data_IF_253264615181
#
_entry.id   IF_253264615181
#
_cell.length_a   1.000
_cell.length_b   1.000
_cell.length_c   1.000
_cell.angle_alpha   90.00
_cell.angle_beta   90.00
_cell.angle_gamma   90.00
#
_symmetry.space_group_name_H-M   'P 1'
#
loop_
_entity.id
_entity.type
_entity.pdbx_description
1 polymer ?
#
# COMPACT_ATOMS: atom_id res chain seq x y z
N UNK A 1 -19.03 -6.12 3.30
CA UNK A 1 -18.10 -5.58 3.47
C UNK A 1 -17.03 -6.77 3.05
N UNK A 2 -16.91 -7.48 3.22
CA UNK A 2 -16.15 -8.58 2.88
C UNK A 2 -16.05 -8.73 1.05
N UNK A 3 -16.97 -9.31 -0.01
CA UNK A 3 -16.91 -8.93 -1.56
C UNK A 3 -16.75 -8.18 -1.79
N UNK A 4 -16.29 -6.47 -1.57
CA UNK A 4 -15.61 -5.53 -1.93
C UNK A 4 -14.05 -5.77 -2.28
N UNK A 5 -13.15 -6.17 -0.79
CA UNK A 5 -11.90 -6.63 -0.91
C UNK A 5 -11.45 -8.29 -1.46
N UNK A 6 -12.60 -9.40 -1.26
CA UNK A 6 -12.66 -10.70 -2.52
C UNK A 6 -12.25 -9.56 -3.95
N UNK A 7 -12.95 -9.21 -4.36
CA UNK A 7 -13.64 -8.96 -5.40
C UNK A 7 -11.93 -7.84 -5.75
N UNK A 8 -11.22 -7.03 -4.63
CA UNK A 8 -9.99 -6.58 -5.47
C UNK A 8 -8.89 -7.38 -5.60
N UNK A 9 -8.82 -8.58 -4.85
CA UNK A 9 -8.20 -9.61 -4.90
C UNK A 9 -7.63 -10.45 -5.83
N UNK A 10 -9.22 -10.52 -6.48
CA UNK A 10 -9.58 -11.33 -7.75
C UNK A 10 -9.16 -10.42 -8.90
N UNK A 11 -8.92 -8.97 -8.84
CA UNK A 11 -8.62 -7.98 -9.96
C UNK A 11 -7.25 -7.97 -9.74
N UNK A 12 -6.60 -8.27 -8.56
CA UNK A 12 -5.34 -8.23 -8.34
C UNK A 12 -4.63 -9.86 -8.94
N UNK A 13 -5.43 -10.52 -9.70
CA UNK A 13 -4.97 -11.92 -9.41
C UNK A 13 -4.83 -12.71 -8.71
N UNK A 14 -4.89 -12.44 -7.91
CA UNK A 14 -4.74 -13.18 -6.22
C UNK A 14 -6.18 -14.38 -6.58
N UNK A 15 -5.63 -15.87 -6.21
CA UNK A 15 -6.42 -17.06 -6.49
C UNK A 15 -6.76 -16.95 -5.04
N UNK A 16 -8.48 -17.20 -4.51
CA UNK A 16 -9.25 -17.16 -3.19
C UNK A 16 -10.13 -18.04 -3.25
N UNK A 17 -10.58 -18.59 -2.55
CA UNK A 17 -11.53 -19.81 -2.40
C UNK A 17 -12.36 -19.46 -0.78
N UNK A 18 -13.25 -19.67 -0.99
CA UNK A 18 -14.36 -18.79 0.35
C UNK A 18 -15.28 -20.36 0.39
N UNK A 19 -14.59 -21.46 1.65
CA UNK A 19 -15.51 -22.80 1.83
C UNK A 19 -15.99 -22.81 3.47
N UNK A 20 -17.59 -22.36 3.05
CA UNK A 20 -18.15 -21.83 4.32
C UNK A 20 -17.29 -20.92 5.31
N UNK A 21 -17.25 -20.76 6.16
CA UNK A 21 -16.57 -19.81 6.57
C UNK A 21 -14.71 -19.69 7.00
N UNK A 22 -14.36 -20.29 6.12
CA UNK A 22 -13.26 -20.80 5.44
C UNK A 22 -12.62 -20.03 4.37
N UNK A 23 -12.09 -18.67 4.84
CA UNK A 23 -11.40 -18.18 3.62
C UNK A 23 -9.72 -18.56 2.94
N UNK A 24 -9.55 -18.94 2.02
CA UNK A 24 -8.14 -19.38 1.50
C UNK A 24 -7.99 -18.64 0.60
N UNK A 25 -6.77 -18.03 0.56
CA UNK A 25 -6.26 -17.03 -0.52
C UNK A 25 -4.65 -17.63 -0.93
N UNK A 26 -4.57 -17.48 -1.63
CA UNK A 26 -3.30 -18.48 -3.09
C UNK A 26 -2.41 -17.10 -3.34
N UNK A 27 -1.21 -16.61 -2.55
CA UNK A 27 -0.88 -15.60 -2.43
C UNK A 27 0.66 -15.99 -3.42
N UNK A 28 0.80 -15.60 -4.47
CA UNK A 28 1.41 -16.17 -5.96
C UNK A 28 3.13 -15.34 -5.26
N UNK A 29 3.60 -14.89 -4.36
CA UNK A 29 4.68 -14.28 -3.48
C UNK A 29 4.05 -12.30 -4.70
N UNK A 30 5.11 -11.91 -4.11
CA UNK A 30 5.14 -9.86 -4.42
C UNK A 30 5.42 -9.97 -5.86
N UNK A 31 5.86 -10.74 -6.41
CA UNK A 31 5.78 -10.84 -8.23
C UNK A 31 4.75 -11.89 -8.88
N UNK A 32 3.72 -11.79 -8.20
CA UNK A 32 2.64 -13.12 -8.67
C UNK A 32 1.52 -11.66 -8.86
N UNK A 33 1.34 -10.67 -8.37
CA UNK A 33 0.26 -9.59 -8.22
C UNK A 33 0.52 -8.80 -10.07
N UNK A 34 -0.88 -8.78 -10.34
CA UNK A 34 -0.74 -8.30 -11.53
C UNK A 34 -1.83 -7.08 -11.47
N UNK A 35 -1.33 -6.07 -12.32
CA UNK A 35 -1.90 -4.84 -12.90
C UNK A 35 -3.54 -5.23 -13.27
N UNK A 36 -4.10 -4.32 -11.98
CA UNK A 36 -5.75 -4.83 -12.45
C UNK A 36 -6.09 -3.55 -13.60
N UNK A 37 -7.02 -4.08 -14.49
CA UNK A 37 -7.38 -3.69 -15.91
C UNK A 37 -8.35 -2.19 -15.24
N UNK A 38 -9.21 -2.35 -14.32
CA UNK A 38 -10.18 -1.34 -14.02
C UNK A 38 -9.80 -1.02 -12.24
N UNK A 39 -10.04 0.13 -11.54
CA UNK A 39 -9.95 0.81 -10.22
C UNK A 39 -10.65 -0.22 -9.61
N UNK A 40 -9.56 -0.39 -8.63
CA UNK A 40 -9.81 -1.17 -7.15
C UNK A 40 -10.67 -0.48 -6.30
N UNK A 41 -12.10 -0.78 -6.15
CA UNK A 41 -13.25 -0.07 -5.84
C UNK A 41 -13.21 -1.03 -4.07
N UNK A 42 -12.91 0.42 -3.08
CA UNK A 42 -12.67 -0.38 -1.88
C UNK A 42 -14.20 -0.06 -0.31
N UNK A 43 -15.01 0.78 -1.24
CA UNK A 43 -16.02 0.57 -0.88
C UNK A 43 -15.92 2.33 0.61
N UNK A 44 -16.25 1.89 1.73
CA UNK A 44 -16.47 2.88 2.91
C UNK A 44 -14.93 2.10 3.78
N UNK A 45 -14.20 0.91 3.67
CA UNK A 45 -13.68 0.85 4.28
C UNK A 45 -11.72 0.97 4.14
N UNK A 46 -11.28 2.06 4.96
CA UNK A 46 -10.22 2.97 4.76
C UNK A 46 -9.92 1.91 5.24
N UNK A 47 -9.53 0.64 6.15
CA UNK A 47 -9.11 -0.52 6.48
C UNK A 47 -8.30 -1.17 4.79
N UNK A 48 -9.30 -1.48 4.07
CA UNK A 48 -9.24 -2.05 3.27
C UNK A 48 -8.47 -1.30 2.15
N UNK A 49 -8.26 -0.30 1.73
CA UNK A 49 -8.09 0.58 0.89
C UNK A 49 -6.20 0.73 1.37
N UNK A 50 -5.91 0.81 2.97
CA UNK A 50 -4.50 0.90 3.90
C UNK A 50 -3.65 -0.65 3.01
N UNK A 51 -4.43 -1.65 3.63
CA UNK A 51 -4.02 -2.78 3.24
C UNK A 51 -4.03 -3.20 1.45
N UNK A 52 -4.39 -2.76 0.64
CA UNK A 52 -4.36 -2.73 -0.51
C UNK A 52 -3.56 -1.98 -0.96
N UNK A 53 -3.08 -0.82 -0.64
CA UNK A 53 -2.13 0.36 -0.82
C UNK A 53 -1.32 -0.06 -0.60
N UNK A 54 -0.71 -0.84 0.60
CA UNK A 54 0.44 -1.63 0.85
C UNK A 54 0.86 -2.78 -0.20
N UNK A 55 0.15 -3.45 -0.28
CA UNK A 55 0.34 -4.76 -1.07
C UNK A 55 0.89 -4.38 -2.39
N UNK A 56 0.01 -3.38 -3.00
CA UNK A 56 0.46 -2.58 -4.42
C UNK A 56 1.84 -2.14 -4.62
N UNK A 57 2.06 -1.41 -3.51
CA UNK A 57 3.39 -0.88 -3.18
C UNK A 57 4.66 -1.79 -3.55
N UNK A 58 4.52 -2.43 -2.41
CA UNK A 58 4.88 -3.99 -2.29
C UNK A 58 5.17 -5.15 -3.56
N UNK A 59 4.24 -4.87 -4.21
CA UNK A 59 4.35 -4.97 -5.67
C UNK A 59 4.95 -4.62 -6.89
N UNK A 60 4.77 -3.14 -6.71
CA UNK A 60 5.31 -2.47 -7.80
C UNK A 60 4.60 -2.27 -9.02
N UNK A 61 3.39 -1.99 -9.03
CA UNK A 61 2.37 -2.44 -10.31
C UNK A 61 1.38 -1.22 -10.25
N UNK A 62 0.82 -1.02 -11.53
CA UNK A 62 0.08 0.04 -11.71
C UNK A 62 -1.34 -0.33 -11.27
N UNK A 63 -1.85 0.46 -10.60
CA UNK A 63 -3.34 0.36 -9.75
C UNK A 63 -3.52 1.53 -9.84
N UNK A 64 -5.39 1.69 -9.54
CA UNK A 64 -5.76 2.91 -9.04
C UNK A 64 -6.72 2.33 -7.93
N UNK A 65 -6.91 2.92 -6.51
CA UNK A 65 -7.61 2.47 -5.65
C UNK A 65 -8.39 3.58 -5.17
N UNK A 66 -10.06 3.17 -5.38
CA UNK A 66 -11.00 4.31 -5.68
C UNK A 66 -11.98 4.04 -3.91
N UNK A 67 -12.95 4.63 -3.67
CA UNK A 67 -13.71 4.11 -2.79
C UNK A 67 -15.16 4.90 -2.18
N UNK A 68 -15.55 5.12 -2.04
CA UNK A 68 -17.47 5.65 -1.54
C UNK A 68 -17.06 7.13 -1.34
N UNK A 69 -17.90 8.12 -1.92
CA UNK A 69 -17.71 9.33 -1.40
C UNK A 69 -17.23 9.64 0.23
N UNK A 70 -17.63 9.02 0.87
CA UNK A 70 -17.22 9.24 2.45
C UNK A 70 -15.89 8.84 2.90
N UNK A 71 -15.03 7.74 1.74
CA UNK A 71 -14.03 7.46 1.99
C UNK A 71 -12.58 8.59 1.37
N UNK A 72 -13.55 9.40 0.23
CA UNK A 72 -12.85 10.15 -0.76
C UNK A 72 -12.68 11.55 -0.05
N UNK A 73 -13.53 11.80 1.19
CA UNK A 73 -13.47 12.73 1.95
C UNK A 73 -12.36 13.08 3.04
N UNK A 74 -11.83 11.76 3.17
CA UNK A 74 -10.59 11.09 4.09
C UNK A 74 -9.74 11.38 3.36
N UNK A 75 -8.39 12.62 4.63
CA UNK A 75 -7.56 12.89 4.15
C UNK A 75 -6.26 10.95 4.12
N UNK A 76 -5.90 10.54 3.59
CA UNK A 76 -4.84 9.80 3.35
C UNK A 76 -3.79 10.04 3.51
N UNK A 77 -3.60 11.53 3.85
CA UNK A 77 -1.90 11.85 3.82
C UNK A 77 -0.95 11.09 4.58
N UNK A 78 -1.48 10.41 5.83
CA UNK A 78 -1.02 9.33 6.65
C UNK A 78 -0.50 7.93 5.68
N UNK A 79 -0.59 7.47 4.64
CA UNK A 79 -0.45 6.33 3.76
C UNK A 79 0.20 7.36 2.84
N UNK A 80 -0.29 8.25 1.75
CA UNK A 80 0.56 8.38 0.85
C UNK A 80 1.82 8.78 1.11
N UNK A 81 1.94 10.15 2.11
CA UNK A 81 3.37 10.27 2.43
C UNK A 81 4.47 9.00 2.72
N UNK A 82 4.02 8.27 3.56
CA UNK A 82 5.30 7.28 3.95
C UNK A 82 4.87 6.44 2.42
N UNK A 83 4.62 6.14 1.87
CA UNK A 83 4.56 5.52 0.35
C UNK A 83 5.77 6.26 -0.08
N UNK A 84 5.27 7.75 -0.48
CA UNK A 84 6.49 8.48 -1.33
C UNK A 84 7.72 8.82 -0.71
N UNK A 85 7.77 8.65 0.36
CA UNK A 85 9.60 8.35 1.41
C UNK A 85 10.11 7.05 0.69
N UNK A 86 9.14 6.42 1.09
CA UNK A 86 9.56 4.28 0.15
C UNK A 86 10.22 4.77 -1.01
N UNK A 87 10.05 6.00 -2.30
CA UNK A 87 10.26 5.74 -2.97
C UNK A 87 8.67 5.55 -4.39
N UNK A 88 7.91 4.80 -3.92
CA UNK A 88 6.48 4.54 -4.60
C UNK A 88 5.70 5.84 -5.18
N UNK A 89 5.75 5.54 -6.60
CA UNK A 89 4.78 6.47 -7.43
C UNK A 89 3.42 6.30 -7.08
N UNK A 90 2.92 7.25 -5.99
CA UNK A 90 1.97 7.56 -5.81
C UNK A 90 1.02 9.05 -5.81
N UNK A 91 0.21 8.81 -6.73
CA UNK A 91 -0.78 10.01 -6.95
C UNK A 91 -1.69 10.03 -6.38
N UNK A 92 -2.43 11.06 -5.17
CA UNK A 92 -3.75 11.40 -4.96
C UNK A 92 -4.54 12.63 -5.52
N UNK A 93 -5.72 12.23 -5.34
CA UNK A 93 -6.40 13.13 -5.89
C UNK A 93 -6.87 14.42 -4.60
N UNK A 94 -6.13 16.10 -5.71
CA UNK A 94 -5.82 16.96 -4.35
C UNK A 94 -4.84 16.55 -3.67
N UNK A 95 -4.11 15.90 -3.85
CA UNK A 95 -2.74 15.49 -2.89
C UNK A 95 -2.97 14.56 -1.89
N UNK A 96 -4.25 14.65 -1.52
CA UNK A 96 -4.77 13.91 0.11
C UNK A 96 -5.48 12.90 -0.25
N UNK A 97 -6.82 12.77 -1.32
CA UNK A 97 -7.70 11.87 -1.28
C UNK A 97 -8.04 11.22 -2.38
N UNK A 98 -8.69 10.05 -2.06
CA UNK A 98 -8.84 9.36 -2.88
C UNK A 98 -9.75 9.63 -4.13
N UNK A 99 -9.28 9.13 -5.05
CA UNK A 99 -8.66 8.35 -6.08
C UNK A 99 -7.28 8.39 -5.78
N UNK A 100 -6.41 7.08 -5.69
CA UNK A 100 -5.03 7.09 -5.51
C UNK A 100 -4.44 5.97 -6.69
N UNK A 101 -3.43 6.26 -7.49
CA UNK A 101 -3.10 6.36 -8.67
C UNK A 101 -1.47 5.93 -8.45
N UNK A 102 -1.30 4.39 -8.18
CA UNK A 102 -0.28 3.72 -8.15
C UNK A 102 0.67 3.57 -9.86
N UNK A 103 1.42 3.86 -9.71
CA UNK A 103 2.68 3.37 -11.12
C UNK A 103 3.70 2.93 -10.36
N UNK A 104 3.66 2.33 -11.03
CA UNK A 104 5.56 1.02 -11.69
C UNK A 104 6.19 2.37 -11.52
N UNK A 105 7.02 1.86 -10.80
CA UNK A 105 8.66 2.92 -10.59
C UNK A 105 9.69 1.66 -10.43
N UNK A 106 10.89 2.38 -11.61
CA UNK A 106 12.08 1.08 -11.79
C UNK A 106 12.92 2.10 -10.88
N UNK A 107 12.67 3.15 -10.06
CA UNK A 107 13.75 3.38 -8.99
C UNK A 107 13.06 3.29 -7.37
N UNK A 108 12.71 1.99 -6.98
CA UNK A 108 12.24 1.77 -5.76
C UNK A 108 13.52 0.96 -5.39
N UNK A 109 14.53 2.26 -4.68
CA UNK A 109 15.70 2.27 -3.52
C UNK A 109 14.68 2.24 -2.15
N UNK A 110 14.40 0.97 -1.57
CA UNK A 110 14.42 0.73 -0.35
C UNK A 110 15.39 1.29 0.58
N UNK A 111 15.22 2.72 1.01
CA UNK A 111 15.75 3.37 1.61
C UNK A 111 15.72 2.68 3.08
N UNK A 112 16.96 1.87 2.97
CA UNK A 112 16.81 1.11 4.87
C UNK A 112 17.46 2.64 5.37
N UNK A 113 16.25 3.21 6.36
CA UNK A 113 16.11 4.28 7.65
C UNK A 113 17.51 2.91 8.97
N UNK A 114 18.63 2.92 8.05
CA UNK A 114 19.87 2.57 8.59
C UNK A 114 21.11 3.48 8.89
N UNK A 115 20.54 5.09 9.28
CA UNK A 115 21.83 5.77 9.84
C UNK A 115 21.31 6.90 10.29
N UNK A 116 20.37 6.08 12.01
CA UNK A 116 20.66 7.81 13.04
C UNK A 116 20.69 7.28 14.09
N UNK A 117 21.82 6.26 14.25
CA UNK A 117 22.35 6.24 15.89
C UNK A 117 23.94 5.64 15.90
N UNK A 118 24.36 6.77 14.95
CA UNK A 118 26.02 6.62 15.43
C UNK A 118 26.13 8.03 16.33
N UNK A 119 25.38 9.10 16.44
CA UNK A 119 26.13 9.83 16.75
C UNK A 119 25.88 10.72 18.29
N UNK A 120 25.32 9.26 18.96
CA UNK A 120 24.94 9.57 20.72
C UNK A 120 25.98 8.94 21.22
N UNK A 121 27.02 8.38 21.34
CA UNK A 121 28.12 7.62 21.60
C UNK A 121 29.66 8.45 22.47
N UNK A 122 29.43 9.49 21.50
CA UNK A 122 31.01 9.86 21.53
C UNK A 122 31.27 10.52 22.81
N UNK A 123 30.60 10.97 23.75
CA UNK A 123 30.61 11.89 24.69
C UNK A 123 31.05 11.43 26.14
N UNK A 124 31.53 10.36 26.28
CA UNK A 124 32.25 9.47 27.75
C UNK A 124 33.64 10.44 27.73
N UNK A 125 33.76 11.02 29.03
CA UNK A 125 35.46 11.08 29.16
C UNK A 125 36.18 10.09 29.82
N UNK A 126 37.22 9.56 29.62
CA UNK A 126 38.06 8.91 30.28
C UNK A 126 38.43 9.61 31.62
N UNK A 127 38.65 8.86 32.60
CA UNK A 127 39.37 9.46 34.10
C UNK A 127 40.73 8.94 33.52
N UNK A 128 41.45 10.02 34.43
CA UNK A 128 42.80 10.23 34.84
C UNK A 128 43.54 8.88 35.50
#
# INVERSE_FOLDING_TARGET
MTKVMLDALSALGVTWRLDGTTLTVHGGGLSGLQSPVSSLYCGNSATTLRLLAGAIAAANIDAVLDGSPGLRRRPMDRIVEPLREMGVDVEASEGKFAPLTFRKSPKRQITNQQSKISDLQSSVPRPS
#
